data_IF_939504094911
#
_entry.id   IF_939504094911
#
_cell.length_a   1.000
_cell.length_b   1.000
_cell.length_c   1.000
_cell.angle_alpha   90.00
_cell.angle_beta   90.00
_cell.angle_gamma   90.00
#
_symmetry.space_group_name_H-M   'P 1'
#
loop_
_entity.id
_entity.type
_entity.pdbx_description
1 polymer ?
#
# COMPACT_ATOMS: atom_id res chain seq x y z
N UNK A 1 -7.20 -2.19 14.56
CA UNK A 1 -6.71 -3.22 14.48
C UNK A 1 -7.53 -4.41 13.67
N UNK A 2 -6.08 -4.42 12.83
CA UNK A 2 -6.53 -5.58 11.42
C UNK A 2 -7.46 -6.55 12.10
N UNK A 3 -8.41 -7.26 11.65
CA UNK A 3 -8.92 -8.41 12.12
C UNK A 3 -9.99 -9.36 10.43
N UNK A 4 -9.90 -10.40 10.55
CA UNK A 4 -10.29 -11.17 9.74
C UNK A 4 -11.65 -10.69 9.46
N UNK A 5 -11.95 -10.53 8.33
CA UNK A 5 -13.45 -9.95 7.42
C UNK A 5 -13.29 -8.12 7.57
N UNK A 6 -12.36 -7.96 8.28
CA UNK A 6 -12.35 -6.26 8.05
C UNK A 6 -12.39 -5.86 6.97
N UNK A 7 -13.17 -4.64 6.62
CA UNK A 7 -13.01 -4.02 5.23
C UNK A 7 -12.20 -2.70 5.78
N UNK A 8 -11.40 -1.75 4.94
CA UNK A 8 -10.71 -0.39 4.97
C UNK A 8 -10.85 -0.15 3.18
N UNK A 9 -11.39 0.98 3.28
CA UNK A 9 -11.74 1.74 2.19
C UNK A 9 -11.02 2.99 1.92
N UNK A 10 -10.44 3.55 0.79
CA UNK A 10 -10.32 4.80 0.34
C UNK A 10 -11.45 5.36 -0.27
N UNK A 11 -11.99 6.46 0.13
CA UNK A 11 -12.91 7.20 0.02
C UNK A 11 -12.72 8.24 -1.18
N UNK A 12 -11.14 8.30 -1.37
CA UNK A 12 -11.30 8.95 -2.70
C UNK A 12 -10.97 8.30 -4.04
N UNK A 13 -10.13 7.05 -3.64
CA UNK A 13 -10.37 6.17 -4.95
C UNK A 13 -11.17 5.15 -4.90
N UNK A 14 -12.00 4.99 -3.87
CA UNK A 14 -12.96 3.86 -4.34
C UNK A 14 -12.52 2.36 -3.98
N UNK A 15 -11.00 2.71 -3.47
CA UNK A 15 -10.24 1.17 -3.74
C UNK A 15 -11.07 0.44 -2.57
N UNK A 16 -11.09 -0.56 -2.16
CA UNK A 16 -11.49 -1.37 -1.01
C UNK A 16 -10.69 -2.70 -0.25
N UNK A 17 -10.36 -2.90 0.30
CA UNK A 17 -9.49 -3.62 1.13
C UNK A 17 -10.16 -4.68 2.32
N UNK A 18 -10.35 -6.38 1.85
CA UNK A 18 -10.67 -7.00 2.75
C UNK A 18 -9.79 -8.10 3.56
N UNK A 19 -9.61 -7.62 4.64
CA UNK A 19 -8.84 -8.89 5.45
C UNK A 19 -9.30 -10.48 5.38
N UNK A 20 -8.51 -11.37 5.05
CA UNK A 20 -9.11 -12.49 4.83
C UNK A 20 -8.12 -13.36 5.95
N UNK A 21 -6.62 -13.16 6.03
CA UNK A 21 -5.88 -13.55 7.13
C UNK A 21 -5.08 -12.71 7.50
N UNK A 22 -5.01 -12.03 8.89
CA UNK A 22 -3.52 -11.50 9.51
C UNK A 22 -2.73 -11.58 9.93
N UNK A 23 -1.87 -11.04 10.04
CA UNK A 23 -0.92 -10.99 10.77
C UNK A 23 -0.98 -12.20 12.04
N UNK A 24 -1.83 -11.68 12.79
CA UNK A 24 -2.26 -12.43 14.46
C UNK A 24 -3.09 -14.07 14.09
N UNK A 25 -3.68 -13.77 12.93
CA UNK A 25 -4.25 -15.24 12.61
C UNK A 25 -2.85 -16.78 11.94
N UNK A 26 -1.97 -15.66 11.71
CA UNK A 26 -0.48 -16.64 11.01
C UNK A 26 0.44 -16.88 11.90
N UNK A 27 1.07 -15.65 12.82
CA UNK A 27 1.57 -15.71 13.83
C UNK A 27 2.91 -14.86 13.29
N UNK A 28 2.16 -13.81 12.19
CA UNK A 28 3.50 -13.12 11.40
C UNK A 28 3.83 -13.26 10.30
N UNK A 29 3.36 -14.61 9.90
CA UNK A 29 4.08 -15.38 8.60
C UNK A 29 2.97 -14.79 7.39
N UNK A 30 2.02 -14.58 7.37
CA UNK A 30 1.23 -14.19 6.62
C UNK A 30 0.39 -13.03 6.50
N UNK A 31 -0.22 -12.09 5.33
CA UNK A 31 -1.03 -11.39 5.37
C UNK A 31 -1.88 -11.22 4.26
N UNK A 32 -3.10 -11.88 4.09
CA UNK A 32 -3.88 -11.87 3.43
C UNK A 32 -5.09 -11.53 2.82
N UNK A 33 -5.58 -10.76 1.99
CA UNK A 33 -6.04 -9.78 1.73
C UNK A 33 -6.98 -9.84 0.14
N UNK A 34 -8.02 -9.35 -0.04
CA UNK A 34 -8.68 -9.22 -1.36
C UNK A 34 -8.68 -7.77 -1.66
N UNK A 35 -8.61 -7.23 -2.60
CA UNK A 35 -8.22 -6.02 -2.77
C UNK A 35 -9.31 -5.51 -3.95
N UNK A 36 -10.02 -4.91 -3.82
CA UNK A 36 -10.97 -3.96 -4.82
C UNK A 36 -10.82 -2.89 -5.97
N UNK A 37 -10.86 -2.59 -6.78
CA UNK A 37 -9.94 -1.54 -7.83
C UNK A 37 -11.13 -1.06 -8.55
N UNK A 38 -11.53 0.06 -8.56
CA UNK A 38 -12.33 0.72 -9.53
C UNK A 38 -11.80 0.95 -10.53
N UNK A 39 -12.98 0.98 -11.45
CA UNK A 39 -12.67 1.50 -13.13
C UNK A 39 -11.60 2.63 -13.39
N UNK A 40 -10.62 2.56 -14.31
CA UNK A 40 -9.53 3.49 -14.48
C UNK A 40 -9.10 3.90 -13.44
N UNK A 41 -8.75 2.96 -12.26
CA UNK A 41 -7.80 3.68 -11.18
C UNK A 41 -6.46 4.07 -11.95
N UNK A 42 -5.98 5.38 -11.11
CA UNK A 42 -4.78 5.58 -11.27
C UNK A 42 -3.38 5.00 -10.53
N UNK A 43 -2.60 4.50 -11.37
CA UNK A 43 -1.33 4.16 -11.04
C UNK A 43 -0.38 4.64 -9.90
N UNK A 44 -0.47 3.99 -8.91
CA UNK A 44 0.41 4.71 -7.68
C UNK A 44 1.46 4.72 -7.57
N UNK A 45 2.12 5.23 -7.02
CA UNK A 45 4.04 5.36 -7.08
C UNK A 45 4.51 4.05 -7.24
N UNK A 46 5.55 4.13 -7.86
CA UNK A 46 6.32 2.61 -8.06
C UNK A 46 6.97 2.74 -6.76
N UNK A 47 7.52 1.51 -6.56
CA UNK A 47 7.69 0.93 -4.38
C UNK A 47 8.24 0.03 -4.81
N UNK A 48 8.75 -0.68 -3.88
CA UNK A 48 9.09 -2.11 -3.70
C UNK A 48 8.99 -2.29 -1.89
N UNK A 49 9.45 -3.91 -1.80
CA UNK A 49 9.10 -4.28 0.17
C UNK A 49 10.65 -4.83 -0.28
N UNK A 50 11.85 -4.27 1.16
CA UNK A 50 13.00 -4.34 1.16
C UNK A 50 12.93 -5.90 1.66
N UNK A 51 12.03 -6.57 2.51
CA UNK A 51 11.81 -7.73 3.65
C UNK A 51 11.18 -8.16 3.13
N UNK A 52 9.70 -8.27 2.43
CA UNK A 52 8.47 -9.07 2.07
C UNK A 52 8.64 -9.43 0.65
N UNK A 53 8.10 -10.17 0.44
CA UNK A 53 7.53 -10.94 -0.88
C UNK A 53 5.61 -10.86 -1.13
N UNK A 54 5.61 -10.64 -2.36
CA UNK A 54 3.68 -10.33 -2.46
C UNK A 54 3.47 -11.46 -3.94
N UNK A 55 2.54 -12.32 -3.79
CA UNK A 55 1.27 -12.76 -4.18
C UNK A 55 0.39 -12.19 -4.87
N UNK A 56 0.31 -12.09 -5.84
CA UNK A 56 -1.37 -11.62 -6.38
C UNK A 56 -2.15 -12.83 -7.50
N UNK A 57 -3.08 -12.60 -7.38
CA UNK A 57 -4.27 -13.74 -8.23
C UNK A 57 -5.37 -12.89 -8.52
N UNK A 58 -5.61 -12.45 -9.64
CA UNK A 58 -6.64 -11.83 -10.11
C UNK A 58 -7.95 -13.12 -9.99
N UNK A 59 -8.97 -12.46 -9.24
CA UNK A 59 -10.18 -13.44 -9.16
C UNK A 59 -11.28 -12.74 -10.02
N UNK A 60 -11.10 -11.67 -10.38
CA UNK A 60 -12.27 -11.09 -10.86
C UNK A 60 -11.53 -9.64 -12.21
N UNK A 61 -12.23 -9.25 -13.46
CA UNK A 61 -11.52 -8.65 -14.60
C UNK A 61 -10.31 -8.45 -14.83
N UNK A 62 -9.69 -7.78 -14.69
CA UNK A 62 -7.99 -7.41 -15.44
C UNK A 62 -7.40 -6.56 -14.56
N UNK A 63 -6.11 -6.71 -14.11
CA UNK A 63 -5.20 -5.47 -13.28
C UNK A 63 -4.03 -5.20 -14.39
N UNK A 64 -3.51 -4.18 -14.49
CA UNK A 64 -2.41 -3.66 -14.97
C UNK A 64 -1.00 -3.90 -13.67
N UNK A 65 -0.27 -4.47 -14.04
CA UNK A 65 1.00 -4.08 -13.30
C UNK A 65 2.39 -3.88 -13.85
N UNK A 66 2.95 -2.83 -13.42
CA UNK A 66 4.03 -2.21 -14.25
C UNK A 66 5.37 -3.00 -13.38
N UNK A 67 6.36 -3.26 -13.37
CA UNK A 67 7.87 -3.69 -13.83
C UNK A 67 9.09 -3.22 -14.18
N UNK A 68 10.02 -3.51 -13.92
CA UNK A 68 11.27 -3.27 -14.73
C UNK A 68 11.20 -3.75 -16.27
N UNK A 69 10.16 -4.78 -15.99
CA UNK A 69 10.25 -5.53 -17.92
C UNK A 69 9.01 -4.80 -18.86
N UNK A 70 8.55 -3.90 -17.88
CA UNK A 70 7.17 -2.47 -18.45
C UNK A 70 5.75 -2.73 -17.90
N UNK A 71 4.55 -2.55 -18.50
CA UNK A 71 3.47 -3.10 -18.49
C UNK A 71 2.99 -4.63 -18.76
N UNK A 72 2.48 -5.16 -17.92
CA UNK A 72 1.75 -6.25 -18.38
C UNK A 72 -0.20 -6.05 -17.90
N UNK A 73 -0.32 -6.63 -18.36
CA UNK A 73 -2.37 -6.65 -17.91
C UNK A 73 -2.20 -8.14 -17.76
N UNK A 74 -2.87 -8.56 -16.22
CA UNK A 74 -3.46 -9.83 -15.90
C UNK A 74 -4.92 -10.14 -15.95
N UNK A 75 -5.05 -11.07 -16.55
CA UNK A 75 -6.49 -11.47 -16.37
C UNK A 75 -7.03 -12.40 -15.30
N UNK A 76 -8.60 -12.38 -15.15
CA UNK A 76 -9.18 -13.84 -14.20
C UNK A 76 -8.53 -15.04 -13.86
N UNK A 77 -7.68 -15.08 -13.40
CA UNK A 77 -7.16 -16.88 -13.43
C UNK A 77 -5.37 -16.48 -13.30
N UNK A 78 -4.71 -15.16 -13.76
CA UNK A 78 -3.55 -14.73 -13.70
C UNK A 78 -2.91 -14.27 -12.60
N UNK A 79 -1.49 -14.93 -12.76
CA UNK A 79 -0.79 -14.54 -11.19
C UNK A 79 0.10 -13.99 -11.44
N UNK A 80 0.95 -13.68 -10.06
CA UNK A 80 2.46 -12.69 -10.57
C UNK A 80 2.74 -12.61 -8.95
N UNK A 81 4.17 -13.61 -8.99
CA UNK A 81 5.14 -12.96 -7.71
C UNK A 81 5.70 -11.86 -7.71
N UNK A 82 5.95 -11.17 -6.63
CA UNK A 82 6.92 -9.75 -6.48
C UNK A 82 7.85 -10.23 -5.51
N UNK A 83 9.24 -10.67 -5.84
CA UNK A 83 10.05 -10.41 -5.28
C UNK A 83 10.17 -9.26 -4.64
N UNK A 84 11.73 -9.24 -3.24
CA UNK A 84 11.61 -8.78 -2.35
C UNK A 84 12.53 -7.76 -3.42
N UNK A 85 12.92 -6.19 -2.78
CA UNK A 85 13.45 -5.36 -3.71
C UNK A 85 12.72 -5.31 -5.06
N UNK A 86 12.09 -5.91 -6.12
CA UNK A 86 11.24 -5.53 -7.03
C UNK A 86 10.63 -4.51 -7.20
N UNK A 87 10.99 -3.53 -7.94
CA UNK A 87 10.36 -2.21 -8.00
C UNK A 87 8.82 -2.54 -8.96
N UNK A 88 7.74 -1.99 -8.59
CA UNK A 88 6.49 -2.48 -8.77
C UNK A 88 5.11 -1.00 -8.47
N UNK A 89 4.30 -1.45 -9.76
CA UNK A 89 2.96 -1.00 -9.31
C UNK A 89 2.03 -1.38 -9.79
N UNK A 90 1.17 -1.07 -8.97
CA UNK A 90 -0.80 -2.00 -9.73
C UNK A 90 -1.86 -0.74 -9.72
N UNK A 91 -2.24 -0.94 -10.58
CA UNK A 91 -3.83 -0.93 -10.90
C UNK A 91 -4.67 -1.03 -11.71
N UNK A 92 -5.97 -0.64 -11.75
CA UNK A 92 -6.98 -1.48 -12.94
C UNK A 92 -7.15 0.14 -14.33
N UNK A 93 -6.68 -0.37 -15.05
CA UNK A 93 -6.65 0.67 -16.34
C UNK A 93 -7.87 0.42 -17.12
N UNK A 94 -8.58 -1.19 -16.56
CA UNK A 94 -10.12 -1.40 -17.46
C UNK A 94 -11.32 -0.55 -17.20
N UNK A 95 -12.83 -0.58 -18.00
CA UNK A 95 -13.58 -0.29 -17.77
C UNK A 95 -14.66 -0.56 -16.75
N UNK A 96 -14.14 -2.03 -16.03
CA UNK A 96 -14.98 -2.76 -15.50
C UNK A 96 -14.02 -2.48 -13.75
N UNK A 97 -14.67 -2.80 -12.82
CA UNK A 97 -13.97 -3.34 -11.41
C UNK A 97 -13.11 -4.66 -11.31
N UNK A 98 -12.15 -4.28 -10.89
CA UNK A 98 -11.05 -5.73 -10.88
C UNK A 98 -11.17 -5.86 -9.01
N UNK A 99 -11.01 -7.77 -9.08
CA UNK A 99 -11.04 -8.36 -7.32
C UNK A 99 -9.24 -8.82 -7.66
N UNK A 100 -8.86 -8.76 -6.56
CA UNK A 100 -7.35 -9.49 -6.68
C UNK A 100 -7.50 -10.04 -5.03
N UNK A 101 -6.90 -11.37 -5.25
CA UNK A 101 -6.47 -12.10 -4.01
C UNK A 101 -5.05 -11.73 -4.13
N UNK A 102 -4.56 -10.91 -2.66
CA UNK A 102 -3.08 -10.39 -2.17
C UNK A 102 -2.76 -11.15 -0.88
N UNK A 103 -1.66 -11.41 -1.06
CA UNK A 103 -1.06 -11.90 -0.08
C UNK A 103 0.39 -11.40 0.04
N UNK A 104 0.94 -11.12 0.98
CA UNK A 104 2.10 -10.47 1.60
C UNK A 104 3.09 -11.52 2.88
N UNK A 105 4.18 -11.88 2.37
CA UNK A 105 5.19 -12.63 3.00
C UNK A 105 6.48 -12.17 3.47
N UNK A 106 7.10 -12.11 4.38
CA UNK A 106 6.19 -11.92 5.87
C UNK A 106 5.18 -11.05 5.96
N UNK A 107 4.03 -10.96 7.30
CA UNK A 107 2.65 -10.18 7.42
C UNK A 107 3.77 -8.57 7.29
N UNK A 108 4.35 -8.60 8.41
CA UNK A 108 5.03 -7.24 9.22
C UNK A 108 3.87 -6.37 9.76
N UNK A 109 4.79 -4.78 9.69
CA UNK A 109 3.31 -3.87 9.89
C UNK A 109 2.58 -3.63 8.53
N UNK A 110 2.40 -4.31 7.90
CA UNK A 110 1.76 -4.25 6.67
C UNK A 110 0.40 -3.64 6.45
N UNK A 111 -0.76 -4.37 7.83
CA UNK A 111 -1.69 -4.08 8.12
C UNK A 111 -1.99 -2.60 8.07
N UNK A 112 -0.88 -2.28 9.46
CA UNK A 112 -0.79 -0.91 10.16
C UNK A 112 -1.02 -0.16 9.13
N UNK A 113 -0.10 0.31 8.05
CA UNK A 113 0.61 1.04 6.79
C UNK A 113 -0.72 1.27 5.88
N UNK A 114 -1.09 0.21 5.91
CA UNK A 114 -2.71 0.17 5.14
C UNK A 114 -3.91 0.80 5.50
N UNK A 115 -4.06 0.28 6.93
CA UNK A 115 -4.97 1.11 7.94
C UNK A 115 -4.86 2.73 7.87
N UNK A 116 -3.84 3.04 8.36
CA UNK A 116 -2.76 4.18 8.55
C UNK A 116 -3.30 5.03 7.14
N UNK A 117 -2.45 4.74 6.30
CA UNK A 117 -2.83 5.28 4.70
C UNK A 117 -3.91 5.86 4.16
N UNK A 118 -5.14 4.27 4.75
CA UNK A 118 -6.19 4.87 4.30
C UNK A 118 -7.00 5.89 5.37
N UNK A 119 -7.03 5.91 6.36
CA UNK A 119 -7.45 6.63 7.25
C UNK A 119 -6.99 7.99 7.16
N UNK A 120 -5.58 8.52 6.92
CA UNK A 120 -5.22 9.59 6.19
C UNK A 120 -5.61 10.21 5.03
N UNK A 121 -5.84 9.17 4.12
CA UNK A 121 -6.39 9.52 2.89
C UNK A 121 -7.87 10.04 2.95
N UNK A 122 -8.85 9.46 4.03
CA UNK A 122 -10.31 9.77 4.49
C UNK A 122 -10.29 10.69 5.36
N UNK A 123 -9.38 11.32 5.79
CA UNK A 123 -9.64 12.20 7.30
C UNK A 123 -8.76 12.85 7.61
N UNK A 124 -7.47 13.10 6.84
CA UNK A 124 -6.27 14.36 6.54
C UNK A 124 -6.50 15.02 5.09
N UNK A 125 -5.53 15.87 5.31
CA UNK A 125 -5.45 16.81 4.09
C UNK A 125 -4.41 16.00 3.40
N UNK A 126 -5.29 15.50 2.40
CA UNK A 126 -4.49 15.00 1.24
C UNK A 126 -4.88 15.80 -0.20
N UNK A 127 -4.37 15.76 -0.93
CA UNK A 127 -4.82 16.46 -2.64
C UNK A 127 -5.90 15.01 -2.94
N UNK A 128 -5.92 15.78 -4.49
CA UNK A 128 -7.32 14.94 -4.73
C UNK A 128 -6.63 13.17 -5.55
N UNK A 129 -5.80 12.84 -5.28
CA UNK A 129 -5.14 11.38 -5.91
C UNK A 129 -4.62 10.96 -4.46
N UNK A 130 -5.20 11.62 -3.09
CA UNK A 130 -5.26 10.79 -1.68
C UNK A 130 -4.25 10.86 -1.45
N UNK A 131 -3.09 11.59 -1.73
CA UNK A 131 -1.33 11.43 -1.41
C UNK A 131 -1.50 13.02 -0.28
N UNK A 132 -0.89 12.46 0.99
CA UNK A 132 -0.40 13.74 1.73
C UNK A 132 0.07 14.53 1.35
N UNK A 133 0.51 15.63 2.06
CA UNK A 133 1.71 16.43 1.48
C UNK A 133 3.21 15.87 2.22
N UNK A 134 4.19 16.40 2.25
CA UNK A 134 5.70 15.98 1.94
C UNK A 134 5.94 15.54 3.18
N UNK A 135 5.31 16.17 4.67
CA UNK A 135 6.11 16.57 5.98
C UNK A 135 4.98 15.34 6.37
N UNK A 136 3.91 14.73 5.95
CA UNK A 136 3.57 13.58 6.01
C UNK A 136 3.83 12.39 5.69
N UNK A 137 4.08 12.56 4.69
CA UNK A 137 4.80 11.03 3.86
C UNK A 137 6.39 10.95 4.65
N UNK A 138 7.00 11.93 5.05
CA UNK A 138 7.83 11.77 5.45
C UNK A 138 8.47 11.12 6.84
N UNK A 139 7.03 11.32 7.62
CA UNK A 139 7.09 10.57 9.08
C UNK A 139 6.13 9.16 8.49
N UNK A 140 5.41 8.81 7.58
CA UNK A 140 5.28 7.62 7.49
C UNK A 140 6.00 6.87 6.61
N UNK A 141 6.91 7.44 5.94
CA UNK A 141 7.81 6.57 4.90
C UNK A 141 9.05 5.82 5.90
N UNK A 142 9.28 6.95 6.75
CA UNK A 142 10.01 6.71 8.11
C UNK A 142 9.89 5.59 8.51
N UNK A 143 8.35 5.91 8.77
CA UNK A 143 7.62 5.08 10.17
C UNK A 143 8.02 3.34 9.59
N UNK A 144 7.52 3.32 8.42
CA UNK A 144 7.26 2.02 8.04
C UNK A 144 8.42 1.77 6.43
N UNK A 145 9.44 1.80 6.56
CA UNK A 145 10.46 1.85 5.89
C UNK A 145 10.67 0.38 5.82
N UNK A 146 10.75 -0.24 6.65
CA UNK A 146 10.62 -2.15 6.51
C UNK A 146 9.84 -2.47 5.94
N UNK A 147 8.62 -1.98 5.59
CA UNK A 147 7.64 -2.47 4.76
C UNK A 147 7.38 -1.83 3.69
N UNK A 148 7.76 -0.59 3.07
CA UNK A 148 7.19 -0.05 1.88
C UNK A 148 8.27 1.32 1.94
N UNK A 149 9.09 1.24 0.26
CA UNK A 149 9.95 1.99 0.34
C UNK A 149 9.21 2.15 -1.19
N UNK A 150 9.06 3.74 -1.64
CA UNK A 150 9.18 4.54 -3.04
C UNK A 150 10.41 4.20 -3.71
N UNK A 151 10.34 4.51 -5.03
CA UNK A 151 11.41 3.54 -6.29
C UNK A 151 12.02 4.91 -6.62
N UNK A 152 11.95 5.75 -6.10
CA UNK A 152 12.90 7.24 -6.29
C UNK A 152 12.12 8.56 -5.44
N UNK A 153 13.02 8.85 -4.90
CA UNK A 153 14.47 9.14 -5.03
C UNK A 153 15.25 7.87 -4.36
N UNK A 154 16.67 7.32 -4.57
CA UNK A 154 17.30 6.48 -3.54
C UNK A 154 16.97 6.23 -2.58
N UNK A 155 16.81 5.14 -1.45
CA UNK A 155 16.85 5.02 -0.05
C UNK A 155 17.62 5.95 0.71
N UNK A 156 19.10 5.97 0.24
CA UNK A 156 19.75 6.62 1.15
C UNK A 156 19.01 8.22 1.34
N UNK A 157 18.75 8.89 0.08
CA UNK A 157 18.86 10.09 -0.15
C UNK A 157 16.93 10.12 0.81
N UNK A 158 16.39 8.80 0.60
CA UNK A 158 14.88 9.15 1.20
C UNK A 158 15.58 9.65 2.49
N UNK A 159 16.09 8.61 2.72
CA UNK A 159 16.58 8.49 4.50
C UNK A 159 16.85 9.72 4.90
N UNK A 160 17.90 10.62 4.46
CA UNK A 160 18.50 11.65 5.21
C UNK A 160 17.28 12.89 5.01
N UNK A 161 16.85 13.15 3.58
CA UNK A 161 15.56 13.69 3.28
C UNK A 161 14.31 13.82 4.49
N UNK A 162 14.13 12.79 4.59
CA UNK A 162 12.83 12.07 5.62
C UNK A 162 13.44 12.53 7.03
N UNK A 163 14.53 11.84 7.78
CA UNK A 163 14.77 12.91 8.91
C UNK A 163 15.18 13.75 9.30
N UNK A 164 15.63 14.69 8.27
CA UNK A 164 15.72 15.83 8.10
C UNK A 164 14.03 16.66 8.16
N UNK A 165 13.17 15.91 7.79
CA UNK A 165 11.76 16.93 8.03
C UNK A 165 11.10 16.71 8.70
N UNK A 166 11.34 14.99 9.78
CA UNK A 166 10.81 14.88 11.31
C UNK A 166 10.89 15.92 12.25
N UNK A 167 11.15 16.67 12.57
CA UNK A 167 11.36 17.60 13.45
C UNK A 167 10.10 18.74 13.05
N UNK A 168 10.56 18.85 11.66
CA UNK A 168 9.05 20.16 11.02
C UNK A 168 7.83 19.25 10.94
N UNK A 169 7.81 18.01 10.64
CA UNK A 169 6.75 16.98 10.45
C UNK A 169 5.82 17.22 12.36
N UNK A 170 7.04 16.83 12.71
CA UNK A 170 6.08 17.00 14.13
C UNK A 170 5.39 17.91 14.97
N UNK A 171 6.53 19.33 14.65
CA UNK A 171 5.72 20.49 14.75
C UNK A 171 4.12 21.16 13.89
N UNK A 172 4.70 20.70 13.19
CA UNK A 172 3.39 20.91 11.98
C UNK A 172 1.92 20.30 12.52
N UNK A 173 2.43 19.54 13.63
CA UNK A 173 0.91 18.48 14.36
C UNK A 173 0.60 17.07 13.30
N UNK A 174 1.80 16.65 12.58
CA UNK A 174 1.37 15.09 11.97
C UNK A 174 2.16 14.30 13.01
N UNK A 175 1.88 12.86 12.65
CA UNK A 175 2.19 11.76 13.53
C UNK A 175 2.58 10.60 12.24
N UNK A 176 3.48 9.80 12.92
CA UNK A 176 4.01 8.90 12.05
C UNK A 176 3.09 7.81 12.10
N UNK A 177 2.23 7.80 13.48
CA UNK A 177 1.22 6.54 13.43
C UNK A 177 -0.34 7.23 14.24
N UNK A 178 -1.44 7.01 13.61
CA UNK A 178 -2.51 7.27 13.81
C UNK A 178 -3.62 6.31 14.51
N UNK A 179 -3.27 5.96 15.76
CA UNK A 179 -4.17 4.90 16.68
C UNK A 179 -5.81 4.85 16.16
N UNK A 180 -6.27 5.98 16.34
CA UNK A 180 -7.74 6.39 15.37
C UNK A 180 -7.82 5.48 14.14
N UNK A 181 -6.92 5.11 13.74
CA UNK A 181 -7.34 4.87 12.31
C UNK A 181 -6.95 2.68 12.34
N UNK A 182 -6.44 2.47 13.23
CA UNK A 182 -6.25 1.08 13.34
C UNK A 182 -7.16 0.57 14.40
N UNK A 183 -7.75 1.40 14.98
CA UNK A 183 -9.20 0.38 16.33
C UNK A 183 -10.11 -0.02 15.72
#
# INVERSE_FOLDING_TARGET
MAYKGKIISNKKTGQQIRFVQTSDDTGGELLEMESVFQPHSMEPVAHYHPFQEEDFVVLEGEISVRTKLGVQVLKQGDKIHVSKNQVHSMWNHSKNTARVNWKVMPASDTEYFLENGMGITNEKKTNDKGMPGLLQVALLASRFSHVYRIAKPPYAVQKILFTTLTPFSYLAGYRSFYKEFVD
#
